data_IF_432154867791
#
_entry.id   IF_432154867791
#
_cell.length_a   1.000
_cell.length_b   1.000
_cell.length_c   1.000
_cell.angle_alpha   90.00
_cell.angle_beta   90.00
_cell.angle_gamma   90.00
#
_symmetry.space_group_name_H-M   'P 1'
#
loop_
_entity.id
_entity.type
_entity.pdbx_description
1 polymer ?
#
# COMPACT_ATOMS: atom_id res chain seq x y z
N UNK A 1 -0.17 -11.58 -4.33
CA UNK A 1 0.29 -10.37 -4.13
C UNK A 1 -1.16 -9.80 -2.83
N UNK A 2 -1.43 -9.36 -2.02
CA UNK A 2 -2.34 -8.78 -0.88
C UNK A 2 -2.47 -7.36 -1.75
N UNK A 3 -3.64 -7.03 -1.86
CA UNK A 3 -4.21 -5.75 -2.53
C UNK A 3 -3.83 -4.43 -1.61
N UNK A 4 -3.75 -3.61 -1.95
CA UNK A 4 -3.45 -2.29 -1.16
C UNK A 4 -4.84 -2.00 -0.64
N UNK A 5 -4.73 -2.36 1.11
CA UNK A 5 -5.93 -2.22 1.73
C UNK A 5 -6.85 -1.40 1.55
N UNK A 6 -6.08 0.43 1.65
CA UNK A 6 -6.90 0.96 1.19
C UNK A 6 -6.35 2.09 0.63
N UNK A 7 -6.69 2.81 -0.36
CA UNK A 7 -6.06 3.87 -1.46
C UNK A 7 -7.23 5.71 -0.76
N UNK A 8 -6.28 6.28 -0.86
CA UNK A 8 -6.73 7.52 -0.52
C UNK A 8 -6.36 8.57 -1.60
N UNK A 9 -7.53 9.34 -2.27
CA UNK A 9 -6.62 10.60 -3.41
C UNK A 9 -6.76 11.91 -2.46
N UNK A 10 -5.84 12.58 -2.72
CA UNK A 10 -6.75 13.78 -2.28
C UNK A 10 -6.17 14.97 -2.84
N UNK A 11 -6.51 16.16 -3.74
CA UNK A 11 -6.89 17.28 -4.01
C UNK A 11 -5.92 18.16 -2.98
N UNK A 12 -4.43 18.06 -3.46
CA UNK A 12 -4.25 19.45 -1.80
C UNK A 12 -4.11 20.79 -2.42
N UNK A 13 -3.87 21.16 -3.79
CA UNK A 13 -4.49 22.26 -4.59
C UNK A 13 -4.66 22.20 -5.93
N UNK A 14 -5.29 23.04 -6.21
CA UNK A 14 -5.91 23.33 -7.63
C UNK A 14 -6.11 24.76 -8.00
N UNK A 15 -4.82 25.56 -9.13
CA UNK A 15 -4.38 26.89 -9.75
C UNK A 15 -5.28 26.33 -11.31
N UNK A 16 -6.14 27.10 -11.19
CA UNK A 16 -6.68 27.64 -12.81
C UNK A 16 -7.06 28.66 -13.17
N UNK A 17 -6.33 28.87 -14.49
CA UNK A 17 -6.02 30.20 -14.87
C UNK A 17 -6.61 29.75 -16.93
N UNK A 18 -6.46 30.68 -17.51
CA UNK A 18 -6.75 31.30 -18.81
C UNK A 18 -6.08 30.06 -19.96
N UNK A 19 -5.10 29.85 -19.16
CA UNK A 19 -3.54 28.96 -19.98
C UNK A 19 -3.96 27.12 -19.69
N UNK A 20 -4.33 27.08 -18.63
CA UNK A 20 -4.55 25.72 -17.99
C UNK A 20 -4.52 25.90 -16.81
N UNK A 21 -4.33 24.17 -16.59
CA UNK A 21 -4.34 24.44 -14.82
C UNK A 21 -3.29 23.48 -14.00
N UNK A 22 -3.22 23.26 -13.09
CA UNK A 22 -1.78 22.68 -12.05
C UNK A 22 -3.00 21.91 -10.80
N UNK A 23 -2.39 20.75 -10.43
CA UNK A 23 -3.15 20.30 -9.14
C UNK A 23 -1.82 19.91 -8.22
N UNK A 24 -1.85 19.71 -7.17
CA UNK A 24 -1.22 18.87 -6.56
C UNK A 24 -1.98 17.90 -5.61
N UNK A 25 -1.60 16.62 -6.06
CA UNK A 25 -2.86 15.21 -5.86
C UNK A 25 -1.83 14.16 -4.76
N UNK A 26 -2.46 13.87 -3.66
CA UNK A 26 -1.35 13.06 -2.50
C UNK A 26 -2.15 12.05 -2.51
N UNK A 27 -1.75 11.01 -3.18
CA UNK A 27 -1.93 9.43 -2.97
C UNK A 27 -1.42 8.62 -1.52
N UNK A 28 -2.24 8.25 -0.90
CA UNK A 28 -1.71 7.85 0.09
C UNK A 28 -2.40 6.23 0.21
N UNK A 29 -1.74 4.89 0.50
CA UNK A 29 -2.15 3.59 -0.02
C UNK A 29 -2.28 3.02 1.96
N UNK A 30 -2.53 2.26 2.45
CA UNK A 30 -2.28 1.67 3.33
C UNK A 30 -2.19 0.16 3.04
N UNK A 31 -1.42 -0.90 3.35
CA UNK A 31 -1.49 -2.07 2.65
C UNK A 31 -1.12 -3.13 4.64
N UNK A 32 -1.70 -4.10 4.00
CA UNK A 32 -1.77 -5.19 5.43
C UNK A 32 -0.42 -6.30 4.90
N UNK A 33 0.29 -5.96 5.79
CA UNK A 33 1.21 -7.55 5.62
C UNK A 33 1.06 -9.15 6.66
N UNK A 34 0.00 -9.62 6.16
CA UNK A 34 -0.57 -10.51 6.62
C UNK A 34 -0.25 -12.00 5.94
N UNK A 35 0.13 -12.93 6.60
CA UNK A 35 0.26 -14.51 5.55
C UNK A 35 -1.14 -15.31 5.99
N UNK A 36 -1.47 -15.99 4.85
CA UNK A 36 -3.06 -16.55 5.42
C UNK A 36 -2.18 -18.32 5.64
N UNK A 37 -2.54 -19.31 5.68
CA UNK A 37 -2.38 -20.26 5.57
C UNK A 37 -1.75 -20.92 4.26
N UNK A 38 -2.66 -20.26 3.50
CA UNK A 38 -2.63 -20.69 1.82
C UNK A 38 -1.51 -20.19 0.94
N UNK A 39 -1.31 -19.02 1.70
CA UNK A 39 0.27 -18.47 1.55
C UNK A 39 1.13 -19.01 1.67
N UNK A 40 1.70 -19.64 2.37
CA UNK A 40 2.99 -19.93 2.78
C UNK A 40 2.95 -21.68 2.05
N UNK A 41 1.48 -22.25 1.52
CA UNK A 41 2.34 -23.36 0.50
C UNK A 41 2.25 -23.05 -1.30
N UNK A 42 2.27 -21.29 -1.37
CA UNK A 42 2.81 -21.09 -2.97
C UNK A 42 4.13 -20.85 -2.75
N UNK A 43 5.04 -21.20 -3.53
CA UNK A 43 6.36 -21.26 -3.94
C UNK A 43 7.04 -19.63 -3.63
N UNK A 44 6.32 -18.84 -3.72
CA UNK A 44 6.44 -17.87 -4.34
C UNK A 44 6.84 -17.00 -2.80
N UNK A 45 6.19 -17.23 -1.02
CA UNK A 45 6.08 -16.97 0.12
C UNK A 45 7.21 -18.32 0.59
N UNK A 46 7.37 -19.41 0.21
CA UNK A 46 7.59 -20.52 1.18
C UNK A 46 9.19 -20.75 0.71
N UNK A 47 10.04 -19.88 -0.77
CA UNK A 47 11.41 -19.83 -0.72
C UNK A 47 12.09 -18.78 0.07
N UNK A 48 11.30 -18.16 0.61
CA UNK A 48 12.26 -17.17 1.51
C UNK A 48 11.56 -17.12 2.95
N UNK A 49 12.40 -17.57 3.66
CA UNK A 49 12.87 -17.96 5.11
C UNK A 49 12.21 -17.06 5.72
N UNK A 50 12.10 -15.83 5.40
CA UNK A 50 11.57 -14.97 6.59
C UNK A 50 9.91 -14.73 6.45
N UNK A 51 9.05 -15.03 5.24
CA UNK A 51 7.99 -15.65 5.04
C UNK A 51 7.58 -16.62 6.15
N UNK A 52 8.50 -17.37 5.99
CA UNK A 52 8.10 -18.77 7.03
C UNK A 52 8.08 -18.23 8.53
N UNK A 53 9.35 -17.50 9.04
CA UNK A 53 9.71 -17.34 10.47
C UNK A 53 8.03 -16.33 10.56
N UNK A 54 7.91 -15.18 9.93
CA UNK A 54 6.58 -14.38 9.83
C UNK A 54 5.20 -15.11 10.46
N UNK A 55 5.14 -16.09 9.82
CA UNK A 55 4.40 -16.68 9.02
C UNK A 55 3.83 -17.37 10.86
N UNK A 56 4.96 -17.93 11.01
CA UNK A 56 4.83 -18.76 12.41
C UNK A 56 4.40 -17.62 13.82
N UNK A 57 5.40 -16.42 13.88
CA UNK A 57 5.10 -15.33 14.66
C UNK A 57 3.75 -15.11 14.39
N UNK A 58 3.01 -14.86 13.30
CA UNK A 58 1.67 -14.78 13.12
C UNK A 58 0.29 -16.11 13.95
N UNK A 59 0.86 -16.58 13.48
CA UNK A 59 0.38 -18.19 13.31
C UNK A 59 -0.07 -18.86 14.85
N UNK A 60 1.20 -18.75 15.76
CA UNK A 60 1.42 -19.98 17.18
C UNK A 60 0.93 -19.33 17.73
N UNK A 61 0.01 -19.58 18.54
CA UNK A 61 -1.32 -19.29 19.63
C UNK A 61 -0.31 -18.75 20.43
N UNK A 62 1.01 -19.19 20.92
CA UNK A 62 1.97 -18.52 21.76
C UNK A 62 2.20 -16.99 21.31
N UNK A 63 2.36 -16.36 20.43
CA UNK A 63 2.77 -15.18 20.26
C UNK A 63 1.95 -14.69 19.21
N UNK A 64 0.88 -14.77 18.57
CA UNK A 64 -0.06 -14.01 18.34
C UNK A 64 0.08 -12.35 17.44
N UNK A 65 1.29 -12.47 16.84
CA UNK A 65 1.97 -11.38 16.47
C UNK A 65 0.44 -10.73 15.49
N UNK A 66 0.22 -9.60 15.77
CA UNK A 66 -1.03 -8.54 14.69
C UNK A 66 -0.20 -8.69 13.13
N UNK A 67 -0.80 -8.32 12.27
CA UNK A 67 -0.50 -7.99 10.86
C UNK A 67 0.66 -6.40 11.03
N UNK A 68 1.57 -5.83 10.27
CA UNK A 68 1.84 -4.89 9.84
C UNK A 68 0.96 -4.25 9.09
N UNK A 69 0.92 -2.80 9.68
CA UNK A 69 0.09 -1.75 8.49
C UNK A 69 1.43 -0.95 7.85
N UNK A 70 1.64 -0.95 6.53
CA UNK A 70 2.26 -0.47 5.70
C UNK A 70 1.74 0.97 5.15
N UNK A 71 1.38 2.55 6.01
CA UNK A 71 1.58 3.49 5.03
C UNK A 71 2.58 4.02 4.59
N UNK A 72 1.88 3.99 2.78
CA UNK A 72 2.85 4.77 2.15
C UNK A 72 1.84 5.76 1.26
N UNK A 73 2.67 6.86 0.84
CA UNK A 73 2.32 8.20 0.41
C UNK A 73 3.19 8.81 -0.41
N UNK A 74 2.53 9.41 -1.19
CA UNK A 74 3.47 10.42 -2.60
C UNK A 74 2.08 11.56 -3.01
N UNK A 75 2.92 12.55 -3.33
CA UNK A 75 2.25 13.80 -3.70
C UNK A 75 2.99 13.79 -4.98
N UNK A 76 1.85 14.11 -6.03
CA UNK A 76 2.63 14.35 -7.75
C UNK A 76 2.41 16.03 -7.72
N UNK A 77 2.75 16.56 -9.12
CA UNK A 77 2.41 17.53 -9.17
C UNK A 77 1.64 17.18 -10.73
N UNK A 78 0.34 17.27 -11.04
CA UNK A 78 -0.25 17.69 -12.19
C UNK A 78 -0.85 18.71 -13.12
N UNK A 79 -0.33 18.76 -14.46
CA UNK A 79 -1.01 20.18 -14.81
C UNK A 79 -1.53 19.66 -16.62
N UNK A 80 -2.21 20.55 -17.07
CA UNK A 80 -2.91 20.71 -18.12
C UNK A 80 -2.87 21.72 -18.80
N UNK A 81 -2.89 21.96 -20.26
CA UNK A 81 -2.84 23.19 -20.80
C UNK A 81 -4.37 22.76 -21.32
N UNK A 82 -5.57 24.47 -21.72
CA UNK A 82 -6.57 24.61 -21.96
C UNK A 82 -6.08 24.73 -23.43
N UNK A 83 -6.85 24.01 -24.46
CA UNK A 83 -7.13 23.84 -25.92
C UNK A 83 -8.09 24.70 -26.35
#
# INVERSE_FOLDING_TARGET
MHDVHATRIDILSLDVNEKGWKASVRFTAQDHFGLDAEDIRKQKFNQFQFFRIWFVLQRFNKFGFRPFLTNMGATIEVSGLRK
#
